data_IF_241095647790
#
_entry.id   IF_241095647790
#
_cell.length_a   1.000
_cell.length_b   1.000
_cell.length_c   1.000
_cell.angle_alpha   90.00
_cell.angle_beta   90.00
_cell.angle_gamma   90.00
#
_symmetry.space_group_name_H-M   'P 1'
#
loop_
_entity.id
_entity.type
_entity.pdbx_description
1 polymer ?
#
# COMPACT_ATOMS: atom_id res chain seq x y z
N UNK A 1 10.65 -14.32 5.27
CA UNK A 1 9.47 -14.78 6.13
C UNK A 1 8.38 -14.04 5.38
N UNK A 2 7.84 -15.35 4.99
CA UNK A 2 6.57 -15.08 4.64
C UNK A 2 5.43 -14.12 5.12
N UNK A 3 4.67 -13.37 4.95
CA UNK A 3 4.01 -12.35 5.86
C UNK A 3 2.41 -12.52 5.58
N UNK A 4 2.38 -13.83 4.76
CA UNK A 4 0.69 -14.39 5.17
C UNK A 4 0.95 -15.81 4.93
N UNK A 5 1.05 -17.27 5.53
CA UNK A 5 0.72 -18.53 5.65
C UNK A 5 0.00 -19.16 5.09
N UNK A 6 -1.36 -17.74 4.87
CA UNK A 6 -2.59 -18.43 3.83
C UNK A 6 -1.79 -19.12 2.03
N UNK A 7 -2.86 -20.03 2.17
CA UNK A 7 -2.55 -19.98 0.48
C UNK A 7 -3.72 -19.27 -0.22
N UNK A 8 -3.15 -18.64 -1.72
CA UNK A 8 -4.29 -18.27 -2.45
C UNK A 8 -5.69 -18.31 -2.02
N UNK A 9 -6.06 -19.56 -2.29
CA UNK A 9 -7.45 -19.81 -2.06
C UNK A 9 -7.89 -19.20 -0.90
N UNK A 10 -7.00 -19.04 0.51
CA UNK A 10 -7.51 -18.92 1.83
C UNK A 10 -7.57 -17.16 1.82
N UNK A 11 -6.42 -16.71 1.15
CA UNK A 11 -6.48 -15.01 0.92
C UNK A 11 -7.78 -14.70 -0.04
N UNK A 12 -7.85 -15.37 -1.01
CA UNK A 12 -9.46 -15.31 -1.98
C UNK A 12 -10.62 -15.03 -1.32
N UNK A 13 -11.07 -16.44 -0.53
CA UNK A 13 -11.94 -16.69 0.64
C UNK A 13 -12.28 -15.24 1.25
N UNK A 14 -11.18 -15.03 2.02
CA UNK A 14 -10.96 -13.79 3.29
C UNK A 14 -11.69 -12.68 2.60
N UNK A 15 -11.41 -12.24 1.47
CA UNK A 15 -11.19 -11.21 0.54
C UNK A 15 -12.78 -11.13 0.40
N UNK A 16 -13.25 -12.33 -0.19
CA UNK A 16 -14.87 -12.36 -0.71
C UNK A 16 -16.12 -12.16 0.32
N UNK A 17 -15.55 -12.64 1.52
CA UNK A 17 -16.00 -12.26 3.07
C UNK A 17 -16.08 -10.77 3.52
N UNK A 18 -14.91 -10.53 3.28
CA UNK A 18 -14.57 -9.21 3.59
C UNK A 18 -15.64 -7.93 3.11
N UNK A 19 -15.23 -8.26 1.62
CA UNK A 19 -15.87 -7.42 0.71
C UNK A 19 -17.70 -7.49 1.11
N UNK A 20 -18.36 -8.49 1.99
CA UNK A 20 -19.93 -8.57 1.83
C UNK A 20 -19.81 -7.43 2.70
N UNK A 21 -18.97 -7.60 3.73
CA UNK A 21 -19.30 -6.04 4.97
C UNK A 21 -18.42 -4.84 4.47
N UNK A 22 -17.76 -4.90 3.35
CA UNK A 22 -17.01 -3.47 3.27
C UNK A 22 -18.78 -2.91 2.16
N UNK A 23 -19.08 -3.62 1.61
CA UNK A 23 -20.57 -2.97 0.90
C UNK A 23 -21.49 -2.75 1.90
N UNK A 24 -21.16 -3.10 2.79
CA UNK A 24 -23.25 -2.69 3.64
C UNK A 24 -22.67 -1.85 4.46
N UNK A 25 -21.21 -0.92 4.61
CA UNK A 25 -21.06 0.24 5.48
C UNK A 25 -21.65 1.84 4.87
N UNK A 26 -21.11 2.24 5.97
CA UNK A 26 -21.61 4.02 5.67
C UNK A 26 -20.56 4.59 5.05
N UNK A 27 -20.62 5.65 4.04
CA UNK A 27 -19.72 6.02 3.36
C UNK A 27 -18.37 6.67 4.84
N UNK A 28 -19.38 7.19 5.40
CA UNK A 28 -18.46 8.12 6.68
C UNK A 28 -17.44 6.50 7.82
N UNK A 29 -17.83 5.33 7.58
CA UNK A 29 -17.25 4.52 8.38
C UNK A 29 -15.95 4.14 7.18
N UNK A 30 -16.14 4.07 6.11
CA UNK A 30 -14.93 3.71 4.77
C UNK A 30 -14.11 4.87 4.90
N UNK A 31 -14.54 6.24 5.24
CA UNK A 31 -13.83 7.38 5.43
C UNK A 31 -12.83 7.82 6.66
N UNK A 32 -13.64 6.89 7.84
CA UNK A 32 -12.96 6.72 8.80
C UNK A 32 -11.68 5.65 8.83
N UNK A 33 -11.95 4.46 8.07
CA UNK A 33 -11.03 3.43 7.91
C UNK A 33 -10.17 4.07 6.81
N UNK A 34 -10.01 4.95 6.23
CA UNK A 34 -9.11 5.61 4.86
C UNK A 34 -8.25 6.59 5.92
N UNK A 35 -8.74 7.03 6.93
CA UNK A 35 -8.10 8.65 7.82
C UNK A 35 -7.08 7.15 8.51
N UNK A 36 -7.53 6.43 9.52
CA UNK A 36 -6.98 5.57 9.90
C UNK A 36 -5.75 4.67 9.37
N UNK A 37 -5.97 4.65 8.14
CA UNK A 37 -4.36 4.09 7.29
C UNK A 37 -4.07 5.24 7.64
N UNK A 38 -4.30 6.66 6.65
CA UNK A 38 -3.20 7.42 6.34
C UNK A 38 -2.54 8.01 7.66
N UNK A 39 -3.11 7.69 9.00
CA UNK A 39 -2.17 7.90 10.44
C UNK A 39 -1.58 7.24 10.46
N UNK A 40 -2.00 5.68 10.46
CA UNK A 40 -1.08 4.74 11.00
C UNK A 40 0.31 4.65 9.94
N UNK A 41 0.36 4.57 8.34
CA UNK A 41 1.34 4.62 7.34
C UNK A 41 2.34 6.15 8.17
N UNK A 42 1.65 6.90 8.19
CA UNK A 42 2.37 8.15 8.68
C UNK A 42 3.31 8.07 9.94
N UNK A 43 2.28 7.61 10.81
CA UNK A 43 3.63 7.12 12.08
C UNK A 43 4.85 6.00 11.73
N UNK A 44 3.81 5.33 11.55
CA UNK A 44 5.05 4.22 10.57
C UNK A 44 6.30 4.70 9.48
N UNK A 45 5.87 5.86 8.82
CA UNK A 45 7.53 6.13 7.92
C UNK A 45 8.46 5.86 8.05
N UNK A 46 9.39 5.64 9.23
CA UNK A 46 10.55 5.31 9.17
C UNK A 46 10.86 3.82 9.14
N UNK A 47 9.99 3.06 9.53
CA UNK A 47 9.98 1.99 9.89
C UNK A 47 9.40 1.10 8.27
N UNK A 48 8.64 2.13 7.77
CA UNK A 48 8.43 1.59 5.97
C UNK A 48 9.62 1.74 4.88
N UNK A 49 9.90 3.18 5.26
CA UNK A 49 11.72 3.29 4.51
C UNK A 49 12.39 2.57 5.13
N UNK A 50 12.69 2.08 6.45
CA UNK A 50 13.90 1.00 6.31
C UNK A 50 13.49 -0.10 5.68
N UNK A 51 12.49 -0.64 5.79
CA UNK A 51 11.97 -2.18 4.93
C UNK A 51 12.37 -1.77 3.23
N UNK A 52 11.37 -0.64 2.71
CA UNK A 52 12.19 -0.50 1.42
C UNK A 52 13.75 0.05 1.31
N UNK A 53 14.69 0.36 1.73
CA UNK A 53 15.60 0.67 1.77
C UNK A 53 16.39 -0.62 1.36
N UNK A 54 15.70 -2.02 2.06
CA UNK A 54 16.35 -3.54 2.32
C UNK A 54 16.10 -3.77 0.79
N UNK A 55 14.58 -3.91 0.46
CA UNK A 55 14.36 -4.29 -0.71
C UNK A 55 15.21 -3.19 -1.80
N UNK A 56 15.39 -2.16 -1.91
CA UNK A 56 16.16 -1.23 -2.81
C UNK A 56 17.65 -2.43 -3.14
N UNK A 57 18.40 -2.37 -2.24
CA UNK A 57 19.51 -3.07 -1.91
C UNK A 57 19.46 -4.33 -2.79
N UNK A 58 18.37 -5.24 -2.52
CA UNK A 58 18.55 -6.59 -3.04
C UNK A 58 17.50 -5.97 -4.59
N UNK A 59 17.02 -5.17 -4.59
CA UNK A 59 16.52 -4.92 -6.11
C UNK A 59 17.87 -4.24 -7.19
N UNK A 60 18.83 -3.70 -6.58
CA UNK A 60 20.16 -3.10 -7.27
C UNK A 60 21.08 -4.49 -7.56
N UNK A 61 21.00 -5.21 -7.02
CA UNK A 61 21.55 -6.42 -7.15
C UNK A 61 21.55 -7.46 -7.99
N UNK A 62 19.43 -6.96 -8.41
CA UNK A 62 19.26 -7.92 -8.96
C UNK A 62 19.24 -6.61 -10.61
N UNK A 63 19.74 -6.17 -10.17
CA UNK A 63 19.83 -5.33 -11.51
C UNK A 63 21.02 -4.79 -12.39
N UNK A 64 21.94 -5.18 -11.16
CA UNK A 64 24.04 -5.70 -11.62
C UNK A 64 23.89 -6.59 -12.27
N UNK A 65 22.87 -8.07 -12.26
CA UNK A 65 22.90 -9.12 -12.88
C UNK A 65 22.05 -9.29 -14.17
N UNK A 66 21.28 -7.97 -14.47
CA UNK A 66 20.30 -8.27 -15.44
C UNK A 66 19.32 -8.85 -15.44
N UNK A 67 18.92 -9.54 -14.05
CA UNK A 67 17.01 -9.82 -13.88
C UNK A 67 16.25 -8.88 -13.75
N UNK A 68 16.57 -7.70 -13.65
CA UNK A 68 15.96 -6.36 -12.87
C UNK A 68 16.12 -5.53 -14.36
N UNK A 69 15.03 -4.37 -14.52
CA UNK A 69 15.41 -3.16 -14.92
C UNK A 69 15.60 -2.44 -13.86
N UNK A 70 16.59 -0.97 -14.26
CA UNK A 70 16.91 0.28 -13.76
C UNK A 70 15.45 0.70 -13.19
N UNK A 71 14.47 0.68 -14.69
CA UNK A 71 13.29 1.20 -14.30
C UNK A 71 11.81 0.86 -13.02
N UNK A 72 12.21 -0.25 -13.12
CA UNK A 72 11.74 -0.79 -11.55
C UNK A 72 12.69 -1.18 -10.70
N UNK A 73 13.33 -0.78 -10.63
CA UNK A 73 14.23 -0.41 -9.17
C UNK A 73 13.87 1.54 -8.89
N UNK A 74 13.60 2.06 -9.96
CA UNK A 74 13.15 3.25 -9.44
C UNK A 74 11.51 3.21 -9.64
N UNK A 75 10.93 2.40 -9.96
CA UNK A 75 9.59 2.20 -9.65
C UNK A 75 9.27 1.98 -8.25
N UNK A 76 10.68 1.20 -7.29
CA UNK A 76 10.10 1.02 -6.07
C UNK A 76 10.50 1.58 -4.92
N UNK A 77 11.09 2.60 -5.50
CA UNK A 77 12.27 3.58 -4.50
C UNK A 77 11.00 4.34 -4.15
N UNK A 78 10.74 4.56 -2.83
CA UNK A 78 9.57 5.75 -2.02
C UNK A 78 10.36 6.78 -1.41
N UNK A 79 11.56 6.63 -1.35
CA UNK A 79 12.15 7.96 -0.84
C UNK A 79 12.39 8.98 -1.94
N UNK A 80 12.19 8.68 -3.18
CA UNK A 80 12.12 9.60 -4.06
C UNK A 80 11.53 10.95 -3.92
N UNK A 81 12.02 12.04 -4.27
CA UNK A 81 11.26 13.54 -3.07
C UNK A 81 9.55 13.46 -3.92
N UNK A 82 9.13 14.12 -2.87
CA UNK A 82 7.14 13.78 -2.95
C UNK A 82 6.63 12.59 -2.85
N UNK A 83 7.16 11.42 -3.73
CA UNK A 83 6.58 10.33 -3.51
C UNK A 83 5.74 9.97 -2.38
N UNK A 84 6.58 9.76 -1.15
CA UNK A 84 5.98 9.17 0.64
C UNK A 84 4.77 10.33 0.39
N UNK A 85 4.58 12.00 -0.09
CA UNK A 85 3.77 12.56 0.53
C UNK A 85 2.45 12.10 -0.52
N UNK A 86 2.70 12.33 -1.93
CA UNK A 86 1.69 11.60 -3.11
C UNK A 86 1.39 10.36 -2.53
N UNK A 87 2.00 9.63 -2.25
CA UNK A 87 1.26 8.73 -1.56
C UNK A 87 -0.20 8.32 -0.44
N UNK A 88 0.51 9.16 0.12
CA UNK A 88 -0.17 9.97 1.68
C UNK A 88 -0.99 10.69 1.69
N UNK A 89 -1.37 11.50 0.59
CA UNK A 89 -1.73 12.46 0.26
C UNK A 89 -3.10 12.12 -0.79
N UNK A 90 -3.10 10.53 -1.73
CA UNK A 90 -4.06 10.11 -2.09
C UNK A 90 -5.01 9.55 -1.83
N UNK A 91 -4.80 8.99 -0.45
CA UNK A 91 -5.37 8.10 0.63
C UNK A 91 -6.72 9.16 1.20
N UNK A 92 -6.31 10.25 1.08
CA UNK A 92 -7.16 11.56 1.56
C UNK A 92 -7.71 12.13 0.68
N UNK A 93 -7.38 12.40 -0.26
CA UNK A 93 -8.04 12.43 -2.16
C UNK A 93 -9.19 11.92 -2.28
N UNK A 94 -8.60 10.21 -2.23
CA UNK A 94 -9.99 9.55 -2.25
C UNK A 94 -11.29 9.65 -1.40
N UNK A 95 -10.31 9.69 0.20
CA UNK A 95 -11.75 10.23 0.97
C UNK A 95 -12.54 11.21 1.09
N UNK A 96 -12.19 12.38 0.09
CA UNK A 96 -12.74 13.31 -0.41
C UNK A 96 -13.66 13.21 -0.97
N UNK A 97 -13.50 11.88 -2.20
CA UNK A 97 -14.19 11.97 -3.20
C UNK A 97 -15.77 11.89 -3.07
N UNK A 98 -16.63 11.82 -3.40
CA UNK A 98 -18.09 11.84 -3.11
C UNK A 98 -18.56 10.16 -3.29
N UNK A 99 -19.46 9.84 -2.63
CA UNK A 99 -20.27 7.88 -3.28
C UNK A 99 -20.63 8.51 -4.68
N UNK A 100 -20.05 7.71 -5.28
CA UNK A 100 -20.57 7.07 -7.02
C UNK A 100 -21.88 6.68 -6.59
N UNK A 101 -22.59 6.07 -5.47
CA UNK A 101 -23.91 5.87 -5.47
C UNK A 101 -24.70 6.66 -4.73
N UNK A 102 -24.28 7.73 -4.54
CA UNK A 102 -25.44 8.76 -4.53
C UNK A 102 -25.52 10.20 -5.72
#
# INVERSE_FOLDING_TARGET
MSLSNAQPLDAGKAAKTASHSLATLSSSARNDALTAIHAALSASKDEILAANARDLTAARQAAEDGSLSASLVSRLDLQKPGKWEDMLKGILDVRGLDDPGE
#
